data_IF_207865528928
#
_entry.id   IF_207865528928
#
_cell.length_a   1.000
_cell.length_b   1.000
_cell.length_c   1.000
_cell.angle_alpha   90.00
_cell.angle_beta   90.00
_cell.angle_gamma   90.00
#
_symmetry.space_group_name_H-M   'P 1'
#
loop_
_entity.id
_entity.type
_entity.pdbx_description
1 polymer ?
#
# COMPACT_ATOMS: atom_id res chain seq x y z
N UNK A 1 -9.72 6.82 -1.75
CA UNK A 1 -10.22 6.10 -0.38
C UNK A 1 -11.62 6.09 -1.16
N UNK A 2 -12.08 5.69 -1.87
CA UNK A 2 -13.33 5.60 -2.94
C UNK A 2 -14.62 5.25 -2.30
N UNK A 3 -14.63 3.19 -2.25
CA UNK A 3 -16.11 2.96 -1.39
C UNK A 3 -16.00 2.87 0.13
N UNK A 4 -14.83 3.46 0.54
CA UNK A 4 -14.87 3.77 2.33
C UNK A 4 -15.65 4.89 2.60
N UNK A 5 -15.63 5.83 1.49
CA UNK A 5 -16.17 7.37 1.54
C UNK A 5 -17.65 6.99 1.18
N UNK A 6 -18.18 6.38 0.06
CA UNK A 6 -19.50 6.04 -0.35
C UNK A 6 -20.07 5.78 0.31
N UNK A 7 -19.98 4.64 1.11
CA UNK A 7 -20.91 3.58 1.96
C UNK A 7 -20.87 3.91 3.62
N UNK A 8 -19.98 4.99 3.85
CA UNK A 8 -19.93 5.81 5.43
C UNK A 8 -21.29 6.06 5.53
N UNK A 9 -21.30 7.14 4.67
CA UNK A 9 -23.12 7.87 5.09
C UNK A 9 -24.32 7.07 4.86
N UNK A 10 -24.27 5.61 4.65
CA UNK A 10 -25.51 4.81 4.43
C UNK A 10 -25.80 4.58 5.52
N UNK A 11 -26.90 4.28 5.74
CA UNK A 11 -27.47 3.34 6.95
C UNK A 11 -27.13 2.04 7.14
N UNK A 12 -26.99 1.84 8.61
CA UNK A 12 -26.25 0.27 8.78
C UNK A 12 -26.77 -0.39 8.33
N UNK A 13 -27.92 -0.31 8.40
CA UNK A 13 -28.95 -1.86 8.30
C UNK A 13 -29.13 -2.12 6.71
N UNK A 14 -28.68 -0.88 5.11
CA UNK A 14 -28.86 -1.11 4.33
C UNK A 14 -27.78 -2.26 4.33
N UNK A 15 -29.07 -3.17 3.51
CA UNK A 15 -28.66 -4.64 2.61
C UNK A 15 -27.12 -4.19 1.84
N UNK A 16 -26.29 -4.71 1.87
CA UNK A 16 -24.84 -5.13 1.00
C UNK A 16 -24.35 -6.27 0.84
N UNK A 17 -23.47 -6.61 -0.45
CA UNK A 17 -23.59 -7.44 -1.21
C UNK A 17 -22.10 -8.08 -1.45
N UNK A 18 -21.28 -8.81 -0.25
CA UNK A 18 -19.98 -9.03 -0.78
C UNK A 18 -19.91 -10.25 -1.74
N UNK A 19 -19.05 -9.53 -2.39
CA UNK A 19 -18.64 -11.12 -3.63
C UNK A 19 -17.22 -12.15 -3.18
N UNK A 20 -17.66 -13.28 -3.17
CA UNK A 20 -16.75 -14.46 -2.77
C UNK A 20 -16.72 -15.42 -3.87
N UNK A 21 -15.79 -15.78 -4.44
CA UNK A 21 -15.22 -16.94 -5.02
C UNK A 21 -16.42 -17.17 -6.31
N UNK A 22 -17.37 -15.61 -6.46
CA UNK A 22 -18.16 -15.65 -7.74
C UNK A 22 -19.37 -15.69 -7.06
N UNK A 23 -19.88 -15.94 -5.82
CA UNK A 23 -21.01 -16.08 -4.94
C UNK A 23 -20.80 -14.25 -4.24
N UNK A 24 -22.43 -13.74 -4.79
CA UNK A 24 -22.63 -12.55 -3.63
C UNK A 24 -23.15 -13.52 -2.21
N UNK A 25 -22.96 -13.01 -1.33
CA UNK A 25 -23.12 -13.38 -0.35
C UNK A 25 -23.55 -11.93 0.63
N UNK A 26 -25.39 -12.03 1.43
CA UNK A 26 -25.84 -10.71 1.56
C UNK A 26 -25.47 -10.17 3.06
N UNK A 27 -24.98 -9.08 3.02
CA UNK A 27 -24.70 -8.81 4.43
C UNK A 27 -25.31 -7.34 4.83
N UNK A 28 -24.69 -6.16 5.73
CA UNK A 28 -25.19 -5.33 5.98
C UNK A 28 -24.11 -4.16 5.66
N UNK A 29 -24.10 -3.00 5.60
CA UNK A 29 -23.09 -1.41 5.51
C UNK A 29 -22.66 -1.89 7.07
N UNK A 30 -23.44 -2.09 8.52
CA UNK A 30 -22.52 -2.02 9.12
C UNK A 30 -21.55 -3.35 9.59
N UNK A 31 -22.26 -4.85 9.12
CA UNK A 31 -20.97 -5.64 8.79
C UNK A 31 -20.00 -5.84 8.25
N UNK A 32 -20.07 -4.86 7.15
CA UNK A 32 -18.71 -4.70 5.96
C UNK A 32 -18.11 -3.48 5.97
N UNK A 33 -18.39 -2.52 6.57
CA UNK A 33 -17.91 -1.48 7.28
C UNK A 33 -16.33 -1.37 7.91
N UNK A 34 -16.80 -2.00 8.94
CA UNK A 34 -15.47 -2.46 9.51
C UNK A 34 -14.03 -3.12 8.89
N UNK A 35 -14.87 -4.39 7.89
CA UNK A 35 -13.73 -4.95 7.76
C UNK A 35 -13.01 -4.13 6.48
N UNK A 36 -13.56 -3.35 5.17
CA UNK A 36 -12.97 -2.34 4.67
C UNK A 36 -12.28 -1.41 4.90
N UNK A 37 -12.84 -1.12 6.34
CA UNK A 37 -11.56 -0.04 6.79
C UNK A 37 -10.61 -0.98 7.47
N UNK A 38 -10.61 -2.18 8.04
CA UNK A 38 -9.77 -3.08 8.77
C UNK A 38 -8.19 -3.07 7.14
N UNK A 39 -9.24 -3.90 6.06
CA UNK A 39 -8.37 -3.90 4.79
C UNK A 39 -7.54 -2.89 4.75
N UNK A 40 -7.89 -1.79 4.36
CA UNK A 40 -7.93 -0.47 4.08
C UNK A 40 -6.18 0.06 4.62
N UNK A 41 -6.45 -0.39 6.01
CA UNK A 41 -5.29 0.06 6.87
C UNK A 41 -4.51 -1.11 6.96
N UNK A 42 -4.74 -1.86 6.74
CA UNK A 42 -3.67 -3.74 6.71
C UNK A 42 -2.76 -2.54 5.38
N UNK A 43 -3.75 -3.38 4.04
CA UNK A 43 -2.53 -2.44 2.75
C UNK A 43 -1.64 -1.61 2.90
N UNK A 44 -1.96 -0.08 3.64
CA UNK A 44 -1.66 1.56 4.16
C UNK A 44 -0.42 0.93 4.90
N UNK A 45 -0.74 -0.01 5.95
CA UNK A 45 0.73 -0.26 6.77
C UNK A 45 1.65 -1.26 5.91
N UNK A 46 1.52 -2.26 5.23
CA UNK A 46 2.31 -2.33 4.39
C UNK A 46 3.01 -2.30 3.53
N UNK A 47 2.17 -0.97 3.04
CA UNK A 47 2.93 -0.24 1.81
C UNK A 47 3.82 0.53 2.30
N UNK A 48 3.69 1.05 3.70
CA UNK A 48 5.01 2.01 4.49
C UNK A 48 5.99 1.12 4.71
N UNK A 49 5.91 0.01 5.17
CA UNK A 49 6.93 -1.30 5.86
C UNK A 49 7.80 -1.73 4.28
N UNK A 50 6.68 -1.48 3.09
CA UNK A 50 7.88 -1.76 1.72
C UNK A 50 8.57 -0.42 1.54
N UNK A 51 8.27 0.20 1.59
CA UNK A 51 8.96 1.46 1.45
C UNK A 51 10.11 1.67 2.26
N UNK A 52 10.42 1.70 3.24
CA UNK A 52 10.99 1.62 4.65
C UNK A 52 12.37 0.48 4.49
N UNK A 53 11.65 -0.92 4.17
CA UNK A 53 12.37 -2.00 3.90
C UNK A 53 13.30 -1.09 2.05
N UNK A 54 12.51 -0.98 1.12
CA UNK A 54 13.18 -0.68 0.17
C UNK A 54 14.37 0.52 0.48
N UNK A 55 14.35 1.95 1.41
CA UNK A 55 15.18 2.70 1.54
C UNK A 55 16.30 2.24 2.79
N UNK A 56 16.34 1.24 3.08
CA UNK A 56 16.94 0.59 3.73
C UNK A 56 17.91 0.34 3.21
N UNK A 57 17.79 -0.99 1.97
CA UNK A 57 18.25 -1.62 1.01
C UNK A 57 18.97 -0.62 -0.15
N UNK A 58 18.41 0.63 -0.09
CA UNK A 58 18.67 1.36 -0.94
C UNK A 58 20.39 2.22 -0.27
N UNK A 59 20.53 2.44 1.14
CA UNK A 59 21.06 3.05 2.04
C UNK A 59 22.28 1.68 1.85
N UNK A 60 22.31 0.66 2.17
CA UNK A 60 22.76 -0.89 2.48
C UNK A 60 23.50 -0.78 1.11
N UNK A 61 22.67 -0.86 0.13
CA UNK A 61 23.80 -0.62 -1.36
C UNK A 61 24.35 0.59 -1.75
N UNK A 62 24.17 1.37 -1.29
CA UNK A 62 25.04 2.92 -1.67
C UNK A 62 26.55 2.83 -0.71
N UNK A 63 26.22 2.39 0.76
CA UNK A 63 27.33 1.67 1.44
C UNK A 63 28.41 1.24 0.84
N UNK A 64 27.58 0.29 0.65
CA UNK A 64 28.70 -1.22 -0.16
C UNK A 64 29.11 -0.61 -1.40
N UNK A 65 28.58 -0.03 -2.42
CA UNK A 65 29.38 0.71 -3.56
C UNK A 65 30.52 1.27 -3.08
N UNK A 66 30.36 2.29 -1.84
CA UNK A 66 31.19 3.18 -1.66
C UNK A 66 32.61 2.57 -1.05
N UNK A 67 32.11 1.59 -0.03
CA UNK A 67 33.14 1.08 0.76
C UNK A 67 34.04 -0.11 -0.14
N UNK A 68 33.51 -0.73 -1.11
CA UNK A 68 33.72 -1.54 -2.01
C UNK A 68 34.62 -0.74 -3.81
N UNK A 69 34.68 0.24 -3.62
CA UNK A 69 34.93 1.87 -4.75
C UNK A 69 34.35 0.76 -5.94
N UNK A 70 33.11 0.24 -6.06
CA UNK A 70 32.55 -0.20 -7.16
C UNK A 70 31.66 1.10 -7.76
N UNK A 71 32.28 0.93 -9.20
CA UNK A 71 31.90 2.12 -10.44
C UNK A 71 30.72 1.23 -11.20
N UNK A 72 29.75 1.57 -10.99
CA UNK A 72 28.60 1.28 -12.04
C UNK A 72 29.10 2.21 -13.49
N UNK A 73 29.50 1.52 -14.37
CA UNK A 73 29.73 1.17 -15.99
C UNK A 73 28.27 2.56 -16.71
N UNK A 74 28.65 3.55 -17.06
CA UNK A 74 27.35 4.20 -17.93
C UNK A 74 26.70 3.53 -18.74
N UNK A 75 25.82 2.95 -18.03
CA UNK A 75 24.85 2.42 -18.41
C UNK A 75 23.32 1.68 -18.12
N UNK A 76 23.18 2.02 -16.51
CA UNK A 76 22.06 1.65 -15.75
C UNK A 76 21.62 2.71 -15.23
N UNK A 77 20.03 3.25 -15.28
CA UNK A 77 20.09 4.48 -14.84
C UNK A 77 20.14 4.85 -13.83
N UNK A 78 21.15 6.07 -13.59
CA UNK A 78 21.22 6.52 -12.47
C UNK A 78 19.58 7.55 -11.90
N UNK A 79 18.82 6.98 -10.88
CA UNK A 79 17.96 7.26 -10.98
C UNK A 79 18.01 8.92 -10.00
N UNK A 80 17.15 9.95 -9.90
CA UNK A 80 16.97 11.02 -9.54
C UNK A 80 17.17 10.62 -8.02
N UNK A 81 18.09 11.12 -7.31
CA UNK A 81 17.93 11.75 -5.46
C UNK A 81 16.56 12.62 -5.72
N UNK A 82 15.26 11.85 -4.74
CA UNK A 82 14.22 12.63 -4.81
C UNK A 82 14.72 14.54 -3.82
N UNK A 83 14.76 15.66 -5.03
CA UNK A 83 14.61 17.33 -4.93
C UNK A 83 13.81 17.14 -3.60
N UNK A 84 14.14 17.33 -2.24
CA UNK A 84 13.05 18.35 -1.76
C UNK A 84 13.17 19.70 -1.64
N UNK A 85 12.66 20.36 -2.61
CA UNK A 85 12.44 21.83 -2.42
C UNK A 85 11.07 21.98 -2.09
#
# INVERSE_FOLDING_TARGET
RLVVNTITPMSGDRKCFRLVGGVLVERTVGEVLPALKANQDGIKGLLEKLVEQYKSKDTEFLAFQKEHRIQIGSGGARMPASSSA
#
